data_IF_499637297333
#
_entry.id   IF_499637297333
#
_cell.length_a   1.000
_cell.length_b   1.000
_cell.length_c   1.000
_cell.angle_alpha   90.00
_cell.angle_beta   90.00
_cell.angle_gamma   90.00
#
_symmetry.space_group_name_H-M   'P 1'
#
loop_
_entity.id
_entity.type
_entity.pdbx_description
1 polymer ?
#
# COMPACT_ATOMS: atom_id res chain seq x y z
N UNK A 1 -25.16 3.43 1.26
CA UNK A 1 -24.19 2.63 1.94
C UNK A 1 -23.08 3.40 1.83
N UNK A 2 -22.25 3.86 2.19
CA UNK A 2 -20.96 4.45 2.03
C UNK A 2 -19.77 3.27 2.13
N UNK A 3 -19.85 2.90 0.65
CA UNK A 3 -18.47 1.96 -0.02
C UNK A 3 -16.92 2.98 0.54
N UNK A 4 -16.16 2.35 1.69
CA UNK A 4 -15.17 2.82 2.03
C UNK A 4 -14.20 1.52 1.56
N UNK A 5 -13.31 2.29 0.78
CA UNK A 5 -12.21 1.44 -0.33
C UNK A 5 -10.70 1.45 0.70
N UNK A 6 -10.58 0.40 0.91
CA UNK A 6 -9.36 0.20 1.49
C UNK A 6 -7.92 -0.29 0.46
N UNK A 7 -7.01 -0.05 0.90
CA UNK A 7 -5.35 -0.22 0.16
C UNK A 7 -4.50 -0.96 0.91
N UNK A 8 -4.08 -2.25 0.53
CA UNK A 8 -3.29 -3.17 1.14
C UNK A 8 -2.15 -3.67 0.29
N UNK A 9 -1.01 -3.15 0.64
CA UNK A 9 0.69 -3.53 -0.42
C UNK A 9 1.02 -3.74 0.79
N UNK A 10 2.40 -4.75 -0.30
CA UNK A 10 3.40 -5.29 0.70
C UNK A 10 4.91 -5.16 -0.12
N UNK A 11 5.83 -4.82 0.52
CA UNK A 11 7.16 -5.13 -0.09
C UNK A 11 8.14 -5.95 0.68
N UNK A 12 8.73 -7.18 -0.11
CA UNK A 12 9.63 -7.86 0.41
C UNK A 12 11.23 -7.10 0.27
N UNK A 13 11.50 -6.42 0.30
CA UNK A 13 13.29 -5.41 0.05
C UNK A 13 12.98 -4.27 0.96
N UNK A 14 14.31 -3.96 1.56
CA UNK A 14 13.91 -2.29 1.52
C UNK A 14 14.15 -1.35 0.76
N UNK A 15 14.58 -2.10 -0.72
CA UNK A 15 14.90 -1.13 -2.14
C UNK A 15 13.70 -1.46 -2.81
N UNK A 16 12.63 -1.35 -2.38
CA UNK A 16 11.39 -1.53 -3.14
C UNK A 16 10.78 0.09 -2.75
N UNK A 17 10.41 0.63 -3.70
CA UNK A 17 9.93 1.69 -3.57
C UNK A 17 8.17 1.63 -3.30
N UNK A 18 7.87 1.79 -1.81
CA UNK A 18 6.64 1.79 -1.64
C UNK A 18 5.64 2.78 -2.28
N UNK A 19 6.32 4.21 -2.39
CA UNK A 19 5.87 5.61 -2.42
C UNK A 19 5.12 5.26 -3.98
N UNK A 20 5.84 4.20 -4.94
CA UNK A 20 5.05 4.37 -6.56
C UNK A 20 3.45 3.33 -6.56
N UNK A 21 3.36 2.53 -5.16
CA UNK A 21 2.39 1.55 -4.69
C UNK A 21 1.13 2.35 -4.16
N UNK A 22 1.45 3.89 -3.05
CA UNK A 22 1.14 4.28 -2.54
C UNK A 22 -0.13 5.23 -3.77
N UNK A 23 0.99 6.17 -4.14
CA UNK A 23 0.34 7.15 -5.87
C UNK A 23 -0.48 6.09 -6.32
N UNK A 24 -0.67 5.03 -6.54
CA UNK A 24 -1.24 4.05 -7.39
C UNK A 24 -2.69 3.76 -6.80
N UNK A 25 -2.48 3.61 -5.89
CA UNK A 25 -3.66 3.89 -4.67
C UNK A 25 -4.38 4.65 -4.75
N UNK A 26 -3.89 6.15 -4.40
CA UNK A 26 -4.38 7.42 -4.59
C UNK A 26 -4.81 7.56 -5.61
N UNK A 27 -4.24 7.60 -7.01
CA UNK A 27 -4.87 7.25 -8.13
C UNK A 27 -6.39 6.76 -8.15
N UNK A 28 -6.76 5.80 -7.44
CA UNK A 28 -8.10 5.11 -7.69
C UNK A 28 -8.92 5.39 -6.71
N UNK A 29 -8.80 6.43 -5.97
CA UNK A 29 -9.38 6.94 -4.65
C UNK A 29 -9.68 6.23 -3.75
N UNK A 30 -8.89 6.10 -2.89
CA UNK A 30 -8.04 5.02 -1.70
C UNK A 30 -7.37 6.70 -1.07
N UNK A 31 -8.07 6.97 0.61
CA UNK A 31 -7.42 7.66 1.03
C UNK A 31 -6.12 7.10 1.67
N UNK A 32 -4.61 7.84 1.77
CA UNK A 32 -3.87 7.25 2.09
C UNK A 32 -3.88 6.67 3.87
N UNK A 33 -5.25 7.64 4.96
CA UNK A 33 -4.71 6.82 6.01
C UNK A 33 -5.77 5.65 6.32
N UNK A 34 -6.56 4.93 4.59
CA UNK A 34 -6.85 3.72 4.58
C UNK A 34 -5.99 2.64 3.25
N UNK A 35 -5.05 3.11 3.74
CA UNK A 35 -3.33 2.30 3.02
C UNK A 35 -2.61 1.83 3.49
N UNK A 36 -2.83 -0.19 3.64
CA UNK A 36 -1.91 -0.31 4.78
C UNK A 36 -0.62 -0.75 4.33
N UNK A 37 0.66 -1.05 4.66
CA UNK A 37 1.75 -1.15 4.32
C UNK A 37 2.65 -2.38 4.80
N UNK A 38 2.60 -3.37 3.88
CA UNK A 38 3.45 -4.72 5.14
C UNK A 38 4.69 -4.43 4.38
N UNK A 39 5.98 -4.54 5.40
CA UNK A 39 7.29 -5.12 5.19
C UNK A 39 8.09 -6.22 5.50
N UNK A 40 7.76 -7.25 4.97
CA UNK A 40 8.38 -8.31 5.06
C UNK A 40 9.67 -8.75 4.33
N UNK A 41 11.07 -8.38 5.39
CA UNK A 41 11.83 -8.99 4.53
C UNK A 41 11.98 -10.52 4.25
N UNK A 42 12.13 -10.73 3.18
CA UNK A 42 12.25 -12.71 2.39
C UNK A 42 13.60 -13.15 3.51
N UNK A 43 13.16 -13.70 4.81
CA UNK A 43 14.83 -14.36 5.70
C UNK A 43 13.56 -15.36 6.16
N UNK A 44 13.28 -16.28 5.46
CA UNK A 44 13.11 -17.62 5.19
C UNK A 44 13.56 -18.64 4.13
#
# INVERSE_FOLDING_TARGET
>A
MNNRKFGYTRVSSKEQNEGRQIEAMRQIGIDERDIFIDKQSGKD
#
